data_IF_727803966672
#
_entry.id   IF_727803966672
#
_cell.length_a   1.000
_cell.length_b   1.000
_cell.length_c   1.000
_cell.angle_alpha   90.00
_cell.angle_beta   90.00
_cell.angle_gamma   90.00
#
_symmetry.space_group_name_H-M   'P 1'
#
loop_
_entity.id
_entity.type
_entity.pdbx_description
1 polymer ?
#
# COMPACT_ATOMS: atom_id res chain seq x y z
N UNK A 1 59.98 67.02 -41.25
CA UNK A 1 58.63 67.09 -41.34
C UNK A 1 58.02 66.34 -40.47
N UNK A 2 56.75 66.97 -40.18
CA UNK A 2 55.51 66.12 -38.84
C UNK A 2 54.73 66.93 -38.53
N UNK A 3 53.78 66.37 -37.58
CA UNK A 3 52.79 67.06 -36.90
C UNK A 3 53.23 68.20 -36.33
N UNK A 4 52.64 69.54 -36.61
CA UNK A 4 53.31 70.47 -35.76
C UNK A 4 51.49 71.54 -34.75
N UNK A 5 50.48 70.61 -34.86
CA UNK A 5 49.83 70.97 -33.61
C UNK A 5 49.63 70.35 -32.57
N UNK A 6 50.29 70.59 -31.81
CA UNK A 6 50.77 70.80 -29.94
C UNK A 6 49.09 69.68 -29.36
N UNK A 7 48.05 70.11 -29.90
CA UNK A 7 46.79 69.10 -30.01
C UNK A 7 46.63 67.70 -30.33
N UNK A 8 47.21 67.17 -31.53
CA UNK A 8 47.34 66.45 -31.55
C UNK A 8 48.13 65.26 -31.40
N UNK A 9 48.07 63.90 -30.96
CA UNK A 9 48.30 62.82 -30.83
C UNK A 9 49.40 62.35 -31.41
N UNK A 10 50.39 62.91 -32.68
CA UNK A 10 51.20 62.20 -32.95
C UNK A 10 52.19 63.89 -32.96
N UNK A 11 52.43 64.44 -32.07
CA UNK A 11 52.67 66.20 -32.42
C UNK A 11 54.34 65.70 -32.04
N UNK A 12 55.21 66.33 -32.95
CA UNK A 12 56.44 66.69 -33.05
C UNK A 12 57.15 67.71 -33.00
N UNK A 13 57.73 68.31 -31.83
CA UNK A 13 58.01 69.25 -31.27
C UNK A 13 59.25 69.80 -31.98
N UNK A 14 60.22 68.41 -32.83
CA UNK A 14 61.30 69.00 -33.49
C UNK A 14 60.47 69.18 -34.97
N UNK A 15 59.35 69.23 -35.86
CA UNK A 15 59.16 69.27 -36.99
C UNK A 15 59.23 70.45 -36.99
N UNK A 16 59.86 71.27 -38.02
CA UNK A 16 59.84 72.76 -38.65
C UNK A 16 59.01 72.54 -39.78
N UNK A 17 58.44 71.79 -40.52
CA UNK A 17 57.75 71.91 -41.59
C UNK A 17 56.43 70.72 -41.41
N UNK A 18 54.95 71.65 -41.15
CA UNK A 18 53.94 70.67 -41.60
C UNK A 18 53.54 69.65 -42.89
N UNK A 19 53.63 68.32 -42.53
CA UNK A 19 53.44 67.63 -44.01
C UNK A 19 51.94 66.95 -43.87
N UNK A 20 50.75 67.30 -42.93
CA UNK A 20 49.42 67.48 -42.81
C UNK A 20 49.53 66.16 -42.36
N UNK A 21 50.07 65.28 -41.62
CA UNK A 21 49.86 63.82 -40.79
C UNK A 21 49.42 63.80 -39.42
N UNK A 22 49.17 65.02 -39.19
CA UNK A 22 48.74 65.28 -37.70
C UNK A 22 47.15 64.17 -37.51
N UNK A 23 47.23 63.80 -36.27
CA UNK A 23 46.14 62.44 -36.16
C UNK A 23 45.35 63.10 -34.69
N UNK A 24 44.55 62.92 -34.36
CA UNK A 24 43.34 63.32 -33.58
C UNK A 24 43.49 62.66 -32.08
N UNK A 25 43.55 62.72 -31.11
CA UNK A 25 43.54 61.83 -29.80
C UNK A 25 42.23 60.99 -30.08
N UNK A 26 42.15 59.68 -30.35
CA UNK A 26 40.67 59.07 -30.06
C UNK A 26 41.14 57.98 -28.66
N UNK A 27 39.93 58.75 -27.89
CA UNK A 27 40.03 57.74 -26.51
C UNK A 27 39.34 56.81 -26.45
N UNK A 28 39.58 55.53 -26.00
CA UNK A 28 39.36 54.47 -25.74
C UNK A 28 39.93 53.50 -25.42
N UNK A 29 39.65 51.92 -24.79
CA UNK A 29 40.53 51.17 -24.53
C UNK A 29 41.59 50.70 -25.80
N UNK A 30 42.63 50.61 -25.31
CA UNK A 30 43.81 50.52 -26.03
C UNK A 30 44.23 49.03 -26.19
N UNK A 31 43.81 48.16 -25.25
CA UNK A 31 44.17 46.90 -24.64
C UNK A 31 43.76 45.55 -25.55
N UNK A 32 43.81 45.22 -26.05
CA UNK A 32 43.41 44.03 -26.92
C UNK A 32 42.91 42.83 -26.65
N UNK A 33 43.50 42.52 -25.54
CA UNK A 33 42.77 41.70 -24.69
C UNK A 33 41.43 42.19 -23.91
N UNK A 34 41.31 43.22 -23.29
CA UNK A 34 39.61 43.84 -22.91
C UNK A 34 38.25 43.47 -24.34
N UNK A 35 37.16 43.23 -23.27
CA UNK A 35 36.13 43.32 -23.93
C UNK A 35 35.35 44.19 -24.69
N UNK A 36 36.03 45.24 -24.38
CA UNK A 36 35.78 46.77 -25.12
C UNK A 36 36.99 46.83 -25.76
N UNK A 37 37.72 46.22 -26.66
CA UNK A 37 38.93 47.00 -27.53
C UNK A 37 38.29 47.68 -28.72
N UNK A 38 38.97 48.87 -28.53
CA UNK A 38 38.64 49.72 -30.03
C UNK A 38 39.57 50.18 -30.14
N UNK A 39 39.85 49.35 -31.62
CA UNK A 39 41.06 49.25 -32.38
C UNK A 39 41.57 50.90 -33.57
N UNK A 40 40.19 51.55 -33.11
CA UNK A 40 40.83 53.21 -33.59
C UNK A 40 41.40 53.80 -32.47
N UNK A 41 41.34 53.51 -31.24
CA UNK A 41 41.60 54.68 -30.34
C UNK A 41 43.56 54.44 -30.22
N UNK A 42 43.82 55.32 -29.86
CA UNK A 42 45.00 55.47 -30.02
C UNK A 42 45.64 56.34 -28.70
N UNK A 43 44.78 56.41 -27.49
CA UNK A 43 44.90 57.16 -26.08
C UNK A 43 43.81 56.38 -25.24
N UNK A 44 44.52 55.30 -24.14
CA UNK A 44 43.70 54.64 -23.25
C UNK A 44 42.89 55.65 -21.94
N UNK A 45 42.03 55.94 -22.46
CA UNK A 45 41.11 56.69 -21.42
C UNK A 45 40.61 55.65 -20.25
N UNK A 46 40.96 54.73 -20.08
CA UNK A 46 40.88 53.34 -18.65
C UNK A 46 39.30 52.75 -18.60
N UNK A 47 38.77 52.69 -19.39
CA UNK A 47 37.50 52.33 -19.78
C UNK A 47 37.78 50.74 -20.16
N UNK A 48 38.74 50.18 -20.18
CA UNK A 48 39.06 48.81 -20.67
C UNK A 48 38.12 47.82 -19.52
N UNK A 49 37.53 47.11 -20.13
CA UNK A 49 36.70 46.02 -19.28
C UNK A 49 37.37 45.06 -19.77
N UNK A 50 37.91 43.91 -18.13
CA UNK A 50 38.19 42.82 -18.67
C UNK A 50 37.29 41.25 -19.06
N UNK A 51 38.02 40.46 -19.71
CA UNK A 51 36.99 39.34 -19.89
C UNK A 51 37.07 39.07 -18.54
N UNK A 52 35.60 38.37 -17.89
CA UNK A 52 35.28 37.41 -16.94
C UNK A 52 34.28 36.56 -17.05
N UNK A 53 34.84 35.86 -16.85
CA UNK A 53 34.62 34.39 -17.51
C UNK A 53 33.04 33.56 -16.48
N UNK A 54 32.34 33.04 -16.89
CA UNK A 54 31.38 32.15 -16.11
C UNK A 54 30.02 32.11 -16.90
N UNK A 55 29.13 31.20 -16.02
CA UNK A 55 27.71 31.19 -16.75
C UNK A 55 27.10 32.71 -17.04
N UNK A 56 26.60 33.46 -17.71
CA UNK A 56 25.65 34.24 -17.89
C UNK A 56 23.94 34.14 -18.08
N UNK A 57 23.62 32.89 -18.08
CA UNK A 57 22.24 32.68 -17.63
C UNK A 57 21.74 32.49 -16.72
N UNK A 58 20.95 33.88 -16.41
CA UNK A 58 20.40 33.82 -15.11
C UNK A 58 19.44 32.35 -14.46
N UNK A 59 18.92 31.55 -15.40
CA UNK A 59 18.03 30.33 -14.95
C UNK A 59 18.90 29.22 -14.42
N UNK A 60 20.12 29.68 -15.05
CA UNK A 60 21.20 28.47 -14.21
C UNK A 60 21.69 28.29 -12.92
N UNK A 61 21.46 27.11 -12.42
CA UNK A 61 22.00 27.20 -11.01
C UNK A 61 23.14 27.97 -10.73
N UNK A 62 24.47 27.86 -11.51
CA UNK A 62 25.64 28.21 -11.13
C UNK A 62 25.69 29.69 -11.65
N UNK A 63 25.19 30.71 -12.13
CA UNK A 63 24.55 32.00 -12.72
C UNK A 63 25.90 32.45 -12.28
N UNK A 64 26.78 33.49 -12.61
CA UNK A 64 27.42 34.18 -11.99
C UNK A 64 27.21 35.93 -12.53
N UNK A 65 26.61 36.55 -11.55
CA UNK A 65 26.19 38.10 -12.03
C UNK A 65 27.74 38.63 -12.06
N UNK A 66 29.06 38.55 -12.07
CA UNK A 66 29.56 38.85 -12.43
C UNK A 66 30.84 38.90 -13.85
N UNK A 67 29.90 37.95 -14.51
CA UNK A 67 30.61 37.56 -15.43
C UNK A 67 30.13 37.99 -17.02
N UNK A 68 30.94 38.49 -17.46
CA UNK A 68 30.53 39.51 -19.09
C UNK A 68 30.71 38.35 -20.16
N UNK A 69 31.13 37.13 -20.30
CA UNK A 69 31.12 36.47 -21.32
C UNK A 69 30.83 34.64 -21.01
N UNK A 70 29.95 34.77 -21.75
CA UNK A 70 29.85 33.01 -21.23
C UNK A 70 30.95 32.07 -22.00
N UNK A 71 30.94 31.41 -20.40
CA UNK A 71 32.42 29.83 -20.81
C UNK A 71 31.41 28.52 -20.91
N UNK A 72 30.39 28.72 -21.46
CA UNK A 72 29.55 27.39 -21.36
C UNK A 72 29.45 26.88 -20.18
N UNK A 73 29.59 27.32 -19.24
CA UNK A 73 29.57 26.42 -17.94
C UNK A 73 28.57 26.08 -17.25
N UNK A 74 27.37 26.49 -18.14
CA UNK A 74 25.91 27.16 -17.11
C UNK A 74 25.36 25.62 -16.74
N UNK A 75 24.84 25.59 -15.92
CA UNK A 75 23.92 24.01 -15.21
C UNK A 75 22.47 24.15 -15.30
N UNK A 76 21.40 23.86 -16.15
CA UNK A 76 20.55 24.06 -16.27
C UNK A 76 19.74 23.38 -15.07
N UNK A 77 18.69 24.01 -14.57
CA UNK A 77 18.19 23.89 -13.52
C UNK A 77 16.97 23.07 -14.03
N UNK A 78 17.22 21.50 -13.31
CA UNK A 78 16.46 20.42 -13.36
C UNK A 78 15.51 20.43 -11.98
N UNK A 79 14.29 20.38 -12.32
CA UNK A 79 13.49 20.30 -10.72
C UNK A 79 12.77 18.71 -10.26
N UNK A 80 12.55 18.80 -9.31
CA UNK A 80 12.21 17.62 -9.29
C UNK A 80 12.94 16.94 -7.67
N UNK A 81 12.44 15.74 -6.99
CA UNK A 81 12.57 15.39 -6.00
C UNK A 81 13.69 15.01 -5.61
N UNK A 82 14.92 15.73 -4.94
CA UNK A 82 16.40 15.54 -4.87
C UNK A 82 16.17 14.52 -3.57
N UNK A 83 15.40 14.05 -2.19
CA UNK A 83 15.51 12.75 -1.51
C UNK A 83 15.72 11.67 -2.12
N UNK A 84 16.88 10.73 -2.08
CA UNK A 84 17.27 9.34 -2.63
C UNK A 84 16.13 8.49 -1.45
N UNK A 85 15.59 8.73 -0.53
CA UNK A 85 14.78 7.98 0.01
C UNK A 85 13.34 8.37 0.03
N UNK A 86 12.88 9.08 -1.05
CA UNK A 86 11.36 8.88 -1.34
C UNK A 86 10.88 8.30 -2.61
N UNK A 87 9.58 8.35 -2.77
CA UNK A 87 9.06 7.30 -3.30
C UNK A 87 9.28 7.65 -4.84
N UNK A 88 8.88 9.27 -5.19
CA UNK A 88 9.28 9.79 -6.47
C UNK A 88 10.52 10.39 -6.89
N UNK A 89 11.38 9.87 -6.12
CA UNK A 89 13.27 10.34 -6.61
C UNK A 89 13.65 10.06 -7.53
N UNK A 90 14.52 11.58 -8.41
CA UNK A 90 14.30 11.91 -9.36
C UNK A 90 16.02 12.33 -9.32
N UNK A 91 16.99 11.18 -10.02
CA UNK A 91 18.43 11.29 -9.73
C UNK A 91 18.94 12.32 -10.66
N UNK A 92 18.23 12.69 -11.57
CA UNK A 92 18.81 13.80 -12.35
C UNK A 92 18.50 15.31 -12.56
N UNK A 93 17.52 15.38 -10.98
CA UNK A 93 16.95 16.62 -10.18
C UNK A 93 17.72 17.02 -9.51
N UNK A 94 18.65 18.88 -9.88
CA UNK A 94 19.43 19.69 -9.15
C UNK A 94 18.92 20.39 -7.89
N UNK A 95 17.45 20.76 -8.39
CA UNK A 95 16.86 21.31 -7.49
C UNK A 95 15.59 20.83 -6.81
N UNK A 96 15.65 21.05 -5.45
CA UNK A 96 14.54 20.48 -4.83
C UNK A 96 13.39 20.90 -5.36
N UNK A 97 11.78 20.78 -5.90
CA UNK A 97 10.48 21.32 -5.80
C UNK A 97 9.82 21.23 -5.02
N UNK A 98 10.12 20.57 -4.03
CA UNK A 98 9.39 20.46 -2.51
C UNK A 98 7.87 19.45 -2.65
N UNK A 99 8.30 18.49 -4.18
CA UNK A 99 7.43 17.07 -4.42
C UNK A 99 7.89 15.84 -3.87
N UNK A 100 8.16 15.63 -2.90
CA UNK A 100 9.04 14.65 -2.17
C UNK A 100 7.75 13.70 -1.77
N UNK A 101 7.81 12.79 -2.32
CA UNK A 101 6.88 11.75 -1.51
C UNK A 101 7.64 10.62 -0.40
N UNK A 102 7.08 10.77 1.26
CA UNK A 102 7.65 9.30 1.55
C UNK A 102 6.68 8.42 1.07
N UNK A 103 7.68 7.27 1.84
CA UNK A 103 7.08 5.97 1.46
C UNK A 103 6.20 5.89 2.52
N UNK A 104 4.93 4.95 2.35
CA UNK A 104 3.70 5.00 3.65
C UNK A 104 3.28 3.73 3.62
N UNK A 105 4.18 2.91 4.03
CA UNK A 105 3.79 1.42 3.92
C UNK A 105 2.50 0.80 4.12
N UNK A 106 2.40 -0.46 4.20
CA UNK A 106 0.60 -0.99 4.66
C UNK A 106 0.02 -1.43 3.21
N UNK A 107 -0.68 -2.91 4.01
CA UNK A 107 -1.15 -3.10 2.87
C UNK A 107 -2.50 -2.74 1.56
N UNK A 108 -1.94 -2.56 0.71
CA UNK A 108 -2.43 -1.56 -0.72
C UNK A 108 -3.66 -2.20 -1.09
N UNK A 109 -4.05 -3.36 -1.13
CA UNK A 109 -5.20 -4.20 -1.53
C UNK A 109 -6.42 -3.51 -1.14
N UNK A 110 -7.32 -3.01 -1.93
CA UNK A 110 -8.61 -2.28 -1.27
C UNK A 110 -9.73 -3.55 -0.94
N UNK A 111 -9.78 -4.88 -0.95
CA UNK A 111 -10.23 -6.11 -0.90
C UNK A 111 -9.66 -6.60 0.14
N UNK A 112 -8.28 -6.11 0.63
CA UNK A 112 -8.02 -6.98 2.02
C UNK A 112 -8.63 -6.03 3.79
N UNK A 113 -8.63 -7.17 4.57
CA UNK A 113 -9.24 -6.82 6.25
C UNK A 113 -8.42 -5.90 6.53
N UNK A 114 -7.44 -5.17 6.26
CA UNK A 114 -6.34 -4.39 6.32
C UNK A 114 -5.82 -3.31 5.91
N UNK A 115 -6.90 -3.20 4.67
CA UNK A 115 -6.23 -2.58 3.76
C UNK A 115 -6.28 -0.67 3.99
N UNK A 116 -4.97 0.05 4.05
CA UNK A 116 -4.56 1.09 4.38
C UNK A 116 -4.74 1.83 3.12
N UNK A 117 -5.92 3.16 3.26
CA UNK A 117 -6.03 3.68 1.88
C UNK A 117 -4.78 5.05 1.53
N UNK A 118 -4.24 4.98 2.39
CA UNK A 118 -3.24 6.15 2.81
C UNK A 118 -1.71 5.34 2.27
N UNK A 119 -1.65 4.07 2.27
CA UNK A 119 -0.08 3.14 1.94
C UNK A 119 -0.16 3.82 0.71
N UNK A 120 1.34 3.81 0.05
CA UNK A 120 1.48 3.79 -1.02
C UNK A 120 2.57 2.90 -1.69
N UNK A 121 2.75 2.09 -0.64
CA UNK A 121 3.93 0.95 -0.80
C UNK A 121 3.65 -0.24 0.08
N UNK A 122 3.13 -1.40 -1.01
CA UNK A 122 2.38 -2.64 -0.22
C UNK A 122 3.78 -3.19 0.38
N UNK A 123 3.63 -3.55 2.01
CA UNK A 123 4.41 -4.16 3.17
C UNK A 123 4.58 -5.88 3.30
N UNK A 124 3.27 -6.24 2.24
CA UNK A 124 3.18 -7.84 1.96
C UNK A 124 2.23 -8.50 3.18
N UNK A 125 1.50 -7.20 3.90
CA UNK A 125 0.95 -7.79 5.45
C UNK A 125 -0.69 -7.68 4.82
N UNK A 126 -0.95 -7.81 3.35
CA UNK A 126 -2.35 -7.95 3.36
C UNK A 126 -2.54 -9.16 3.92
N UNK A 127 -4.12 -8.69 4.37
CA UNK A 127 -4.86 -10.08 5.54
C UNK A 127 -6.17 -10.17 4.02
N UNK A 128 -6.59 -11.67 4.19
CA UNK A 128 -7.94 -11.37 3.66
C UNK A 128 -9.08 -11.53 4.69
N UNK A 129 -9.89 -11.33 4.36
CA UNK A 129 -11.25 -11.28 5.30
C UNK A 129 -11.38 -13.05 5.15
N UNK A 130 -11.78 -13.51 6.53
CA UNK A 130 -11.81 -15.09 7.01
C UNK A 130 -12.91 -14.34 7.42
N UNK A 131 -14.09 -14.73 6.92
CA UNK A 131 -15.53 -14.84 7.72
C UNK A 131 -15.86 -16.32 9.11
N UNK A 132 -16.51 -15.96 10.08
CA UNK A 132 -17.13 -16.93 10.46
C UNK A 132 -17.64 -16.32 11.97
N UNK A 133 -17.84 -17.42 12.66
CA UNK A 133 -18.55 -16.97 13.86
C UNK A 133 -17.34 -16.60 15.14
N UNK A 134 -17.13 -15.85 15.76
CA UNK A 134 -16.45 -14.83 16.34
C UNK A 134 -16.82 -15.43 17.91
N UNK A 135 -17.56 -15.98 18.32
CA UNK A 135 -18.39 -16.19 19.73
C UNK A 135 -17.47 -17.86 20.18
N UNK A 136 -16.38 -17.98 21.11
CA UNK A 136 -15.71 -19.39 21.39
C UNK A 136 -16.97 -19.79 22.16
N UNK A 137 -18.15 -19.44 22.69
CA UNK A 137 -19.40 -20.08 23.41
C UNK A 137 -20.12 -20.76 22.09
N UNK A 138 -20.21 -20.54 20.80
CA UNK A 138 -20.76 -21.33 19.98
C UNK A 138 -20.59 -22.40 19.42
N UNK A 139 -21.05 -23.18 19.09
CA UNK A 139 -20.65 -24.48 18.13
C UNK A 139 -20.30 -24.53 16.69
N UNK A 140 -20.27 -23.27 16.05
CA UNK A 140 -19.45 -23.21 14.73
C UNK A 140 -18.52 -22.10 15.09
N UNK A 141 -17.68 -21.83 16.22
CA UNK A 141 -16.59 -20.48 16.43
C UNK A 141 -15.64 -21.47 15.64
N UNK A 142 -14.97 -20.26 15.04
CA UNK A 142 -14.17 -19.85 14.04
C UNK A 142 -12.80 -19.15 14.35
N UNK A 143 -11.82 -19.99 15.18
CA UNK A 143 -10.73 -18.89 15.57
C UNK A 143 -10.20 -18.07 15.11
N UNK A 144 -10.17 -18.54 13.68
CA UNK A 144 -8.87 -17.98 12.62
C UNK A 144 -9.90 -16.74 11.98
N UNK A 145 -11.17 -16.51 12.05
CA UNK A 145 -12.12 -15.35 11.45
C UNK A 145 -11.83 -13.90 11.94
N UNK A 146 -11.75 -13.25 11.41
CA UNK A 146 -11.36 -12.21 11.74
C UNK A 146 -12.66 -10.72 11.05
N UNK A 147 -13.41 -11.82 10.59
CA UNK A 147 -15.07 -10.69 10.45
C UNK A 147 -16.58 -11.56 10.55
N UNK A 148 -17.17 -11.02 11.77
CA UNK A 148 -18.13 -11.75 12.01
C UNK A 148 -19.44 -12.38 10.85
N UNK A 149 -19.44 -13.73 10.94
CA UNK A 149 -20.57 -14.48 10.39
C UNK A 149 -21.63 -14.88 11.12
N UNK A 150 -22.68 -15.91 10.56
CA UNK A 150 -23.65 -16.11 11.83
C UNK A 150 -23.48 -16.86 12.70
N UNK A 151 -23.72 -17.15 13.58
CA UNK A 151 -23.08 -18.15 15.17
C UNK A 151 -24.44 -19.05 15.30
N UNK A 152 -23.90 -20.39 15.37
CA UNK A 152 -25.22 -21.38 15.44
C UNK A 152 -25.04 -21.81 17.27
N UNK A 153 -25.97 -21.85 17.91
CA UNK A 153 -25.68 -22.02 19.83
C UNK A 153 -25.88 -23.73 19.23
N UNK A 154 -25.23 -24.22 20.34
CA UNK A 154 -25.07 -25.36 20.68
C UNK A 154 -26.30 -26.29 21.08
N UNK A 155 -27.18 -27.11 20.04
CA UNK A 155 -28.62 -28.15 20.11
C UNK A 155 -28.05 -29.63 20.66
N UNK A 156 -28.36 -29.47 21.73
CA UNK A 156 -28.35 -31.23 22.16
C UNK A 156 -29.10 -31.87 22.21
N UNK A 157 -29.04 -33.26 21.29
CA UNK A 157 -29.69 -34.04 21.51
C UNK A 157 -29.14 -35.39 20.64
N UNK A 158 -29.70 -36.63 20.32
CA UNK A 158 -29.31 -37.88 19.79
C UNK A 158 -29.24 -36.77 18.12
N UNK A 159 -27.99 -37.34 17.75
CA UNK A 159 -27.50 -36.54 16.17
C UNK A 159 -27.78 -38.32 15.32
N UNK A 160 -27.66 -39.28 15.73
CA UNK A 160 -27.88 -40.48 15.32
C UNK A 160 -29.27 -41.03 14.63
N UNK A 161 -29.48 -40.61 13.24
CA UNK A 161 -30.84 -41.04 12.73
C UNK A 161 -31.15 -42.71 12.94
N UNK A 162 -30.49 -43.22 13.35
CA UNK A 162 -30.74 -44.79 13.78
C UNK A 162 -31.53 -44.97 15.05
N UNK A 163 -31.26 -43.91 15.97
CA UNK A 163 -31.81 -44.15 17.36
C UNK A 163 -32.90 -44.19 17.17
N UNK A 164 -33.68 -44.22 18.76
CA UNK A 164 -35.14 -44.57 18.68
C UNK A 164 -35.60 -42.97 18.99
N UNK A 165 -34.64 -41.95 20.01
CA UNK A 165 -34.92 -40.35 19.91
C UNK A 165 -33.95 -39.23 19.37
N UNK A 166 -33.97 -39.72 18.29
CA UNK A 166 -33.17 -39.01 16.83
C UNK A 166 -33.84 -38.13 16.95
N UNK A 167 -32.92 -36.41 16.90
CA UNK A 167 -33.15 -35.16 16.94
C UNK A 167 -32.77 -34.91 15.58
N UNK A 168 -33.17 -34.20 14.69
CA UNK A 168 -32.69 -33.77 12.95
C UNK A 168 -32.36 -32.30 13.78
N UNK A 169 -32.73 -31.22 14.73
CA UNK A 169 -32.11 -30.21 14.85
C UNK A 169 -30.92 -30.26 15.83
N UNK A 170 -30.87 -31.25 16.14
CA UNK A 170 -29.31 -31.12 17.22
C UNK A 170 -27.80 -31.36 16.36
N UNK A 171 -27.20 -30.80 16.75
CA UNK A 171 -25.82 -30.29 16.79
C UNK A 171 -24.52 -31.07 17.31
N UNK A 172 -25.56 -31.24 18.52
CA UNK A 172 -24.02 -31.72 20.04
C UNK A 172 -24.25 -33.56 20.13
N UNK A 173 -24.17 -34.74 19.79
CA UNK A 173 -24.90 -35.67 20.30
C UNK A 173 -24.74 -36.11 21.90
N UNK A 174 -25.77 -36.51 22.31
CA UNK A 174 -25.74 -36.37 23.79
C UNK A 174 -27.30 -37.55 23.95
N UNK A 175 -27.20 -38.58 24.58
CA UNK A 175 -28.07 -39.54 25.14
C UNK A 175 -28.49 -40.17 23.98
N UNK A 176 -28.52 -40.57 22.72
CA UNK A 176 -29.35 -41.84 22.10
C UNK A 176 -29.14 -42.82 22.93
N UNK A 177 -30.48 -43.04 22.17
CA UNK A 177 -31.22 -44.68 23.10
C UNK A 177 -31.40 -45.49 21.62
N UNK A 178 -30.61 -46.54 21.93
CA UNK A 178 -31.61 -47.69 20.74
C UNK A 178 -32.84 -48.20 20.71
N UNK A 179 -33.31 -48.76 19.96
CA UNK A 179 -34.26 -49.46 19.64
C UNK A 179 -34.17 -50.48 20.43
N UNK A 180 -35.18 -50.68 21.39
CA UNK A 180 -35.69 -51.86 21.86
C UNK A 180 -37.34 -52.36 21.74
N UNK A 181 -36.44 -53.62 20.66
CA UNK A 181 -38.54 -54.37 20.35
C UNK A 181 -38.79 -55.36 21.17
N UNK A 182 -40.18 -55.08 21.53
CA UNK A 182 -40.96 -55.79 22.20
C UNK A 182 -42.42 -55.51 22.67
N UNK A 183 -43.08 -56.06 23.79
CA UNK A 183 -44.79 -55.54 24.25
C UNK A 183 -44.00 -54.68 25.15
N UNK A 184 -44.98 -53.20 24.52
CA UNK A 184 -44.74 -52.35 24.80
C UNK A 184 -46.04 -51.86 25.80
N UNK A 185 -47.44 -52.97 25.85
CA UNK A 185 -48.42 -52.83 27.08
C UNK A 185 -48.39 -53.28 28.23
N UNK A 186 -47.92 -52.38 29.25
CA UNK A 186 -48.42 -52.95 30.79
C UNK A 186 -49.01 -54.02 30.96
N UNK A 187 -50.40 -54.37 30.59
CA UNK A 187 -51.27 -55.20 31.00
C UNK A 187 -51.11 -56.57 30.12
N UNK A 188 -50.54 -56.46 29.30
CA UNK A 188 -49.92 -58.13 28.50
C UNK A 188 -49.04 -58.95 29.54
N UNK A 189 -49.43 -60.26 29.34
CA UNK A 189 -48.80 -61.32 29.81
C UNK A 189 -47.08 -61.16 29.67
N UNK A 190 -46.67 -60.83 28.25
CA UNK A 190 -45.42 -60.93 27.78
C UNK A 190 -44.52 -59.42 27.66
N UNK A 191 -45.21 -58.52 28.70
CA UNK A 191 -44.85 -57.11 28.91
C UNK A 191 -43.75 -56.62 29.31
N UNK A 192 -42.67 -56.38 28.39
CA UNK A 192 -40.90 -55.76 28.36
C UNK A 192 -41.26 -54.44 28.87
N UNK A 193 -40.71 -54.15 30.18
CA UNK A 193 -40.69 -52.78 30.70
C UNK A 193 -39.28 -52.03 29.85
N UNK A 194 -38.08 -52.69 29.10
CA UNK A 194 -37.23 -51.72 28.56
C UNK A 194 -37.58 -51.47 27.09
N UNK A 195 -39.01 -52.35 26.34
CA UNK A 195 -39.15 -51.77 25.26
C UNK A 195 -39.72 -50.37 24.87
N UNK A 196 -38.82 -49.76 24.18
CA UNK A 196 -39.40 -48.55 23.95
C UNK A 196 -40.15 -48.84 22.15
N UNK A 197 -39.97 -49.89 21.92
CA UNK A 197 -40.76 -49.83 20.52
C UNK A 197 -42.03 -51.33 20.40
N UNK A 198 -43.01 -50.91 20.20
CA UNK A 198 -43.79 -52.06 20.04
C UNK A 198 -43.49 -53.23 19.02
N UNK A 199 -42.90 -54.05 19.06
CA UNK A 199 -43.25 -55.20 17.81
C UNK A 199 -44.61 -56.53 17.39
N UNK A 200 -45.57 -55.59 18.10
CA UNK A 200 -46.73 -56.53 17.81
C UNK A 200 -47.06 -58.12 18.26
N UNK A 201 -45.83 -57.98 19.32
CA UNK A 201 -45.93 -59.22 20.08
C UNK A 201 -46.40 -59.21 21.19
N UNK A 202 -47.60 -58.57 21.48
CA UNK A 202 -48.07 -58.16 22.77
C UNK A 202 -49.04 -59.90 23.19
N UNK A 203 -48.92 -60.42 24.23
CA UNK A 203 -50.03 -61.62 24.38
C UNK A 203 -51.07 -61.37 25.61
N UNK A 204 -52.61 -60.96 25.57
CA UNK A 204 -53.29 -60.32 26.19
C UNK A 204 -53.13 -61.70 27.27
N UNK A 205 -53.12 -61.07 28.87
CA UNK A 205 -53.46 -61.70 29.95
C UNK A 205 -54.91 -62.81 29.94
N UNK A 206 -54.99 -64.08 29.52
CA UNK A 206 -56.50 -64.93 29.80
C UNK A 206 -56.12 -65.52 31.13
N UNK A 207 -57.07 -65.27 32.23
CA UNK A 207 -57.34 -65.61 33.39
C UNK A 207 -58.13 -67.02 33.52
N UNK A 208 -57.55 -68.08 33.80
CA UNK A 208 -57.89 -69.07 33.51
C UNK A 208 -57.00 -70.34 34.54
N UNK A 209 -57.31 -71.24 34.53
CA UNK A 209 -56.74 -72.53 35.56
C UNK A 209 -55.99 -73.33 34.53
N UNK A 210 -54.12 -72.96 34.64
CA UNK A 210 -52.84 -73.80 33.76
C UNK A 210 -52.45 -75.11 34.34
N UNK A 211 -53.38 -75.59 35.17
CA UNK A 211 -52.37 -77.04 35.47
C UNK A 211 -53.52 -77.75 34.57
N UNK A 212 -52.49 -78.50 33.88
CA UNK A 212 -53.11 -79.34 32.23
C UNK A 212 -54.09 -80.79 33.25
N UNK A 213 -53.76 -80.84 34.67
CA UNK A 213 -54.31 -81.89 35.77
C UNK A 213 -55.87 -82.05 36.18
N UNK A 214 -56.17 -80.16 36.15
CA UNK A 214 -57.46 -79.57 36.83
C UNK A 214 -58.76 -79.79 36.27
N UNK A 215 -59.91 -80.08 36.82
CA UNK A 215 -61.07 -80.41 35.82
C UNK A 215 -61.35 -79.33 35.19
N UNK A 216 -61.14 -77.87 35.49
CA UNK A 216 -61.43 -76.73 35.09
C UNK A 216 -59.91 -75.95 34.19
N UNK A 217 -59.43 -77.44 33.59
CA UNK A 217 -57.98 -76.77 32.44
C UNK A 217 -58.31 -75.87 31.50
N UNK A 218 -57.93 -74.64 31.52
CA UNK A 218 -58.18 -73.77 30.19
C UNK A 218 -56.93 -73.78 29.81
N UNK A 219 -56.77 -74.28 28.17
CA UNK A 219 -55.35 -74.48 27.51
C UNK A 219 -55.32 -72.98 26.78
N UNK A 220 -56.33 -71.67 26.73
CA UNK A 220 -55.69 -70.22 26.81
C UNK A 220 -54.94 -69.83 27.57
N UNK A 221 -55.27 -69.98 28.87
CA UNK A 221 -54.79 -69.17 30.38
C UNK A 221 -53.40 -68.97 30.39
N UNK A 222 -52.60 -67.88 30.45
CA UNK A 222 -51.24 -67.80 30.46
C UNK A 222 -50.77 -67.01 31.60
#
# INVERSE_FOLDING_TARGET
YGCMDMTMWNYDPLANTDNGSCIPFIFGCTDSTALNFDALANTNDGSCIPYLYGCTDSTAINFNALANTDDGSCIATLLGCTDSTALNYNALANTDDGTCIPYIYGCTDPTAFNYNAIANTDDGGCVPYIYGCMDPTMWNYNILANTADTCIPYVYGCTDPTAWNYDSLANTNVGCISYVYGCTDPTAFNYLPSANTDDGSCVPVVIGCTDPTALNFDSTAN
#
